data_IF_351222566104
#
_entry.id   IF_351222566104
#
_cell.length_a   1.000
_cell.length_b   1.000
_cell.length_c   1.000
_cell.angle_alpha   90.00
_cell.angle_beta   90.00
_cell.angle_gamma   90.00
#
_symmetry.space_group_name_H-M   'P 1'
#
loop_
_entity.id
_entity.type
_entity.pdbx_description
1 polymer ?
#
# COMPACT_ATOMS: atom_id res chain seq x y z
N UNK A 1 10.92 4.27 -59.29
CA UNK A 1 9.88 4.56 -58.73
C UNK A 1 9.93 3.36 -58.16
N UNK A 2 10.02 3.91 -56.33
CA UNK A 2 10.11 3.01 -55.30
C UNK A 2 9.33 3.19 -54.48
N UNK A 3 8.25 2.74 -54.16
CA UNK A 3 7.57 3.13 -53.17
C UNK A 3 7.86 2.13 -52.04
N UNK A 4 8.51 2.65 -50.81
CA UNK A 4 8.59 1.86 -50.14
C UNK A 4 7.93 2.74 -48.73
N UNK A 5 6.65 2.94 -48.71
CA UNK A 5 5.83 3.95 -47.51
C UNK A 5 6.12 2.82 -46.29
N UNK A 6 6.79 3.21 -45.48
CA UNK A 6 7.07 2.40 -43.77
C UNK A 6 5.17 2.41 -43.01
N UNK A 7 4.77 1.44 -43.28
CA UNK A 7 3.86 1.16 -42.16
C UNK A 7 3.96 1.49 -40.67
N UNK A 8 3.73 2.62 -40.21
CA UNK A 8 3.67 2.85 -38.93
C UNK A 8 2.09 2.45 -38.77
N UNK A 9 1.75 2.61 -37.27
CA UNK A 9 0.65 2.95 -36.62
C UNK A 9 -0.16 1.67 -35.89
N UNK A 10 0.30 0.29 -35.61
CA UNK A 10 -0.21 -0.87 -34.74
C UNK A 10 -0.13 -1.02 -33.34
N UNK A 11 1.01 -0.13 -32.81
CA UNK A 11 2.09 -0.38 -31.42
C UNK A 11 1.58 0.38 -30.43
N UNK A 12 0.61 1.33 -30.39
CA UNK A 12 0.41 2.22 -28.97
C UNK A 12 -0.87 1.30 -27.85
N UNK A 13 -2.24 1.14 -28.81
CA UNK A 13 -3.15 0.74 -28.03
C UNK A 13 -3.03 -0.86 -27.45
N UNK A 14 -2.03 -1.68 -27.64
CA UNK A 14 -2.00 -3.02 -27.02
C UNK A 14 -1.54 -2.88 -26.01
N UNK A 15 -0.26 -1.76 -25.81
CA UNK A 15 0.50 -1.55 -24.38
C UNK A 15 -0.55 -0.70 -23.87
N UNK A 16 -1.18 -0.12 -23.92
CA UNK A 16 -2.01 0.89 -22.58
C UNK A 16 -2.84 -0.09 -22.14
N UNK A 17 -3.21 -0.73 -23.45
CA UNK A 17 -4.55 -1.79 -22.36
C UNK A 17 -4.26 -2.83 -21.75
N UNK A 18 -2.79 -3.32 -21.58
CA UNK A 18 -1.98 -4.16 -20.91
C UNK A 18 -1.80 -3.71 -19.45
N UNK A 19 -1.28 -2.44 -19.47
CA UNK A 19 -1.08 -1.66 -18.69
C UNK A 19 -2.15 -1.42 -17.53
N UNK A 20 -3.30 -1.08 -18.11
CA UNK A 20 -4.51 -0.83 -17.76
C UNK A 20 -5.10 -1.60 -16.83
N UNK A 21 -4.93 -3.54 -17.60
CA UNK A 21 -5.01 -4.86 -16.88
C UNK A 21 -4.35 -5.00 -15.67
N UNK A 22 -2.83 -4.84 -15.90
CA UNK A 22 -2.19 -5.07 -15.02
C UNK A 22 -2.31 -4.05 -13.66
N UNK A 23 -2.52 -2.75 -13.90
CA UNK A 23 -3.05 -1.73 -12.94
C UNK A 23 -4.04 -2.49 -12.14
N UNK A 24 -4.96 -2.96 -12.65
CA UNK A 24 -6.78 -3.11 -12.33
C UNK A 24 -6.02 -4.83 -11.04
N UNK A 25 -5.40 -5.73 -12.01
CA UNK A 25 -5.23 -6.53 -10.76
C UNK A 25 -4.13 -6.30 -9.48
N UNK A 26 -3.06 -5.62 -9.65
CA UNK A 26 -2.68 -4.95 -8.46
C UNK A 26 -3.64 -4.25 -7.78
N UNK A 27 -4.86 -3.40 -7.70
CA UNK A 27 -5.38 -2.84 -7.44
C UNK A 27 -6.69 -3.90 -6.38
N UNK A 28 -6.63 -5.00 -7.23
CA UNK A 28 -7.58 -6.33 -6.29
C UNK A 28 -7.17 -6.74 -5.28
N UNK A 29 -5.94 -7.15 -5.71
CA UNK A 29 -5.14 -7.87 -4.82
C UNK A 29 -4.40 -6.80 -3.40
N UNK A 30 -4.29 -5.61 -3.64
CA UNK A 30 -4.63 -5.04 -2.46
C UNK A 30 -5.77 -4.59 -1.57
N UNK A 31 -6.81 -4.42 -2.20
CA UNK A 31 -8.45 -4.62 -1.71
C UNK A 31 -8.30 -5.84 -1.04
N UNK A 32 -7.74 -7.28 -1.62
CA UNK A 32 -7.85 -8.44 -1.05
C UNK A 32 -6.62 -8.81 0.08
N UNK A 33 -5.62 -8.33 0.55
CA UNK A 33 -4.70 -8.08 1.24
C UNK A 33 -5.65 -7.16 2.94
N UNK A 34 -5.82 -5.93 2.46
CA UNK A 34 -6.63 -5.13 3.05
C UNK A 34 -7.74 -5.66 4.04
N UNK A 35 -8.26 -6.68 3.33
CA UNK A 35 -9.91 -7.39 3.61
C UNK A 35 -9.43 -8.54 4.81
N UNK A 36 -8.31 -8.54 4.39
CA UNK A 36 -7.98 -9.92 5.11
C UNK A 36 -7.61 -9.64 6.69
N UNK A 37 -6.24 -8.41 5.90
CA UNK A 37 -5.73 -7.66 7.27
C UNK A 37 -7.10 -6.80 8.54
N UNK A 38 -7.88 -6.54 7.91
CA UNK A 38 -8.78 -5.92 8.46
C UNK A 38 -9.84 -7.09 9.43
N UNK A 39 -9.98 -8.15 8.52
CA UNK A 39 -10.78 -9.42 9.37
C UNK A 39 -10.02 -9.91 10.69
N UNK A 40 -8.59 -9.96 10.59
CA UNK A 40 -7.85 -10.38 11.39
C UNK A 40 -7.67 -9.35 12.84
N UNK A 41 -7.59 -7.83 12.35
CA UNK A 41 -7.70 -7.17 13.25
C UNK A 41 -9.28 -7.00 14.54
N UNK A 42 -10.40 -7.27 13.25
CA UNK A 42 -11.11 -7.80 14.34
C UNK A 42 -11.36 -8.56 14.89
N UNK A 43 -10.92 -9.76 14.47
CA UNK A 43 -10.76 -10.83 15.60
C UNK A 43 -10.06 -10.68 16.91
N UNK A 44 -8.82 -10.54 16.40
CA UNK A 44 -7.99 -9.54 17.64
C UNK A 44 -8.53 -8.70 18.39
N UNK A 45 -8.92 -7.46 18.24
CA UNK A 45 -9.88 -6.91 19.07
C UNK A 45 -11.34 -7.34 19.69
N UNK A 46 -11.78 -8.25 19.40
CA UNK A 46 -12.68 -9.01 19.79
C UNK A 46 -12.25 -9.74 21.17
N UNK A 47 -11.28 -10.83 20.70
CA UNK A 47 -10.76 -11.23 21.58
C UNK A 47 -10.19 -10.68 22.60
N UNK A 48 -9.43 -9.78 22.67
CA UNK A 48 -8.97 -8.71 23.82
C UNK A 48 -9.75 -7.92 24.48
N UNK A 49 -11.16 -7.78 23.82
CA UNK A 49 -12.65 -6.80 24.28
C UNK A 49 -12.70 -7.91 25.62
N UNK A 50 -13.23 -9.13 24.81
CA UNK A 50 -13.52 -10.23 25.91
C UNK A 50 -12.98 -10.60 27.03
N UNK A 51 -11.35 -10.62 27.24
CA UNK A 51 -10.26 -10.76 28.03
C UNK A 51 -10.09 -9.68 29.28
N UNK A 52 -10.16 -8.50 28.43
CA UNK A 52 -10.60 -7.67 29.20
C UNK A 52 -11.73 -7.60 30.11
N UNK A 53 -13.04 -7.70 29.63
CA UNK A 53 -14.48 -7.97 30.59
C UNK A 53 -14.05 -9.29 31.52
N UNK A 54 -13.58 -10.47 31.20
CA UNK A 54 -13.53 -11.29 31.77
C UNK A 54 -12.25 -11.28 33.05
N UNK A 55 -11.83 -9.89 32.72
CA UNK A 55 -10.59 -9.52 34.09
C UNK A 55 -9.32 -10.39 34.27
N UNK A 56 -9.17 -10.94 32.59
CA UNK A 56 -7.83 -11.55 32.20
C UNK A 56 -6.96 -10.92 31.66
N UNK A 57 -5.68 -11.38 31.95
CA UNK A 57 -4.75 -10.36 31.96
C UNK A 57 -4.28 -9.80 30.24
N UNK A 58 -4.21 -9.13 29.75
CA UNK A 58 -3.89 -8.71 28.04
C UNK A 58 -2.70 -9.03 27.75
N UNK A 59 -2.18 -10.39 27.46
CA UNK A 59 -0.99 -10.78 26.93
C UNK A 59 -0.39 -9.84 25.87
N UNK A 60 -0.70 -8.36 25.05
CA UNK A 60 0.06 -7.77 24.58
C UNK A 60 1.41 -7.39 25.54
N UNK A 61 2.31 -8.12 24.91
CA UNK A 61 3.92 -7.43 24.55
C UNK A 61 3.83 -5.90 24.20
N UNK A 62 3.43 -4.74 25.26
CA UNK A 62 3.82 -3.61 25.09
C UNK A 62 4.51 -3.21 23.55
N UNK A 63 4.00 -2.23 22.50
CA UNK A 63 4.04 -1.53 21.56
C UNK A 63 5.83 -1.06 21.73
N UNK A 64 6.41 -1.65 21.17
CA UNK A 64 8.33 -1.24 21.18
C UNK A 64 8.10 0.74 21.00
N UNK A 65 8.93 1.05 22.11
CA UNK A 65 8.72 2.41 21.97
C UNK A 65 9.54 3.06 20.84
N UNK A 66 8.64 3.74 20.13
CA UNK A 66 8.98 4.72 18.63
C UNK A 66 10.32 5.26 19.01
N UNK A 67 11.16 5.17 18.45
CA UNK A 67 12.80 5.50 18.16
C UNK A 67 12.62 6.54 18.02
N UNK A 68 13.23 7.42 18.67
CA UNK A 68 13.70 9.37 19.19
C UNK A 68 13.58 9.70 17.98
N UNK A 69 13.16 10.96 17.31
CA UNK A 69 13.52 11.30 16.54
C UNK A 69 14.86 11.20 15.97
N UNK A 70 16.09 10.59 15.07
CA UNK A 70 17.21 11.09 14.40
C UNK A 70 16.67 12.89 14.17
N UNK A 71 17.87 13.85 14.60
CA UNK A 71 17.32 15.16 14.47
C UNK A 71 18.20 15.15 13.49
N UNK A 72 17.22 15.59 12.06
CA UNK A 72 17.65 15.24 10.97
C UNK A 72 18.44 16.52 10.61
N UNK A 73 19.91 16.30 10.34
CA UNK A 73 20.92 17.69 10.22
C UNK A 73 20.39 18.46 8.94
N UNK A 74 19.76 19.21 9.38
CA UNK A 74 19.60 20.48 8.03
C UNK A 74 18.10 21.00 6.74
N UNK A 75 17.19 21.06 7.70
CA UNK A 75 15.87 21.72 7.41
C UNK A 75 16.56 23.47 7.03
N UNK A 76 17.63 23.94 6.69
CA UNK A 76 17.75 25.00 6.80
C UNK A 76 18.00 25.49 5.35
N UNK A 77 16.66 26.93 4.68
CA UNK A 77 17.14 27.41 3.40
C UNK A 77 16.83 26.71 2.40
N UNK A 78 15.08 26.70 2.44
CA UNK A 78 14.83 27.29 0.90
C UNK A 78 13.23 27.42 0.83
N UNK A 79 12.83 28.56 1.47
CA UNK A 79 11.83 29.18 1.63
C UNK A 79 12.21 30.41 1.00
N UNK A 80 11.99 30.16 -0.82
CA UNK A 80 12.51 31.20 -1.61
C UNK A 80 11.29 31.09 -2.82
N UNK A 81 10.13 31.54 -2.18
CA UNK A 81 9.26 32.54 -3.48
C UNK A 81 8.21 33.25 -2.86
#
# INVERSE_FOLDING_TARGET
>A
MDDTSPKSSGAPENAESQRRRKSNDQSALRRERAAAKLRENLTRRKSQARARRAGEADDTDGLPAAKAPNPAPNLADDTDK
#
